data_IF_499369355650
#
_entry.id   IF_499369355650
#
_cell.length_a   1.000
_cell.length_b   1.000
_cell.length_c   1.000
_cell.angle_alpha   90.00
_cell.angle_beta   90.00
_cell.angle_gamma   90.00
#
_symmetry.space_group_name_H-M   'P 1'
#
loop_
_entity.id
_entity.type
_entity.pdbx_description
1 polymer ?
#
# COMPACT_ATOMS: atom_id res chain seq x y z
N UNK A 1 2.06 -7.77 -5.18
CA UNK A 1 0.96 -9.15 -4.69
C UNK A 1 0.04 -8.32 -5.08
N UNK A 2 -1.06 -9.00 -6.02
CA UNK A 2 -2.35 -8.75 -5.85
C UNK A 2 -3.42 -8.53 -4.59
N UNK A 3 -4.88 -8.40 -4.38
CA UNK A 3 -5.16 -8.24 -3.15
C UNK A 3 -5.51 -10.13 -2.63
N UNK A 4 -5.77 -10.73 -1.51
CA UNK A 4 -5.84 -12.00 -1.39
C UNK A 4 -6.78 -12.02 -1.93
N UNK A 5 -6.89 -13.75 -2.45
CA UNK A 5 -8.27 -14.15 -3.35
C UNK A 5 -8.75 -14.44 -1.76
N UNK A 6 -10.70 -13.91 -2.03
CA UNK A 6 -11.40 -14.11 -0.88
C UNK A 6 -11.22 -15.69 -0.30
N UNK A 7 -10.91 -16.90 -1.02
CA UNK A 7 -10.55 -17.91 -0.23
C UNK A 7 -9.91 -17.53 0.66
N UNK A 8 -8.77 -17.23 1.18
CA UNK A 8 -7.77 -17.24 2.00
C UNK A 8 -8.31 -16.22 3.16
N UNK A 9 -9.14 -15.69 2.92
CA UNK A 9 -10.00 -14.05 3.88
C UNK A 9 -9.90 -14.59 4.95
N UNK A 10 -10.30 -15.76 5.75
CA UNK A 10 -10.64 -16.41 7.35
C UNK A 10 -9.39 -16.66 7.59
N UNK A 11 -7.97 -17.22 6.94
CA UNK A 11 -7.13 -17.46 7.75
C UNK A 11 -5.98 -15.85 7.89
N UNK A 12 -6.15 -15.40 6.92
CA UNK A 12 -5.08 -14.46 6.26
C UNK A 12 -5.80 -12.89 7.71
N UNK A 13 -7.14 -12.93 7.77
CA UNK A 13 -7.91 -12.18 8.52
C UNK A 13 -7.33 -12.39 10.29
N UNK A 14 -7.37 -13.88 10.46
CA UNK A 14 -7.33 -14.39 11.63
C UNK A 14 -6.13 -14.44 12.21
N UNK A 15 -5.17 -14.39 11.50
CA UNK A 15 -3.51 -14.37 11.86
C UNK A 15 -3.25 -12.71 12.19
N UNK A 16 -3.63 -11.92 11.10
CA UNK A 16 -3.06 -10.78 11.26
C UNK A 16 -4.20 -10.28 13.16
N UNK A 17 -5.10 -10.49 13.22
CA UNK A 17 -5.86 -10.14 14.38
C UNK A 17 -5.01 -10.47 15.54
N UNK A 18 -4.63 -11.68 15.95
CA UNK A 18 -3.70 -12.79 16.86
C UNK A 18 -2.30 -11.75 16.86
N UNK A 19 -1.89 -11.91 15.56
CA UNK A 19 -0.26 -10.91 15.37
C UNK A 19 -0.22 -9.54 16.16
N UNK A 20 -1.55 -8.76 15.98
CA UNK A 20 -1.96 -7.41 16.15
C UNK A 20 -2.08 -7.41 17.86
N UNK A 21 -3.03 -8.56 18.21
CA UNK A 21 -3.02 -8.77 19.70
C UNK A 21 -1.56 -9.15 20.41
N UNK A 22 -0.89 -9.70 19.45
CA UNK A 22 0.43 -9.84 20.30
C UNK A 22 1.26 -8.48 21.57
N UNK A 23 1.02 -9.32 22.43
CA UNK A 23 1.35 -8.19 23.50
C UNK A 23 0.42 -7.41 24.34
N UNK A 24 -0.69 -8.00 24.41
CA UNK A 24 -2.03 -7.29 24.67
C UNK A 24 -2.73 -8.36 25.33
N UNK A 25 -2.33 -9.44 26.92
CA UNK A 25 -3.23 -10.05 26.72
C UNK A 25 -4.70 -10.32 27.13
N UNK A 26 -5.33 -8.94 27.68
CA UNK A 26 -6.99 -8.88 27.73
C UNK A 26 -7.37 -8.88 25.84
N UNK A 27 -6.44 -8.34 24.71
CA UNK A 27 -7.12 -9.14 23.43
C UNK A 27 -6.86 -10.12 23.24
N UNK A 28 -5.56 -10.69 23.53
CA UNK A 28 -6.09 -12.71 22.82
C UNK A 28 -7.08 -13.02 23.76
N UNK A 29 -7.43 -13.12 25.09
CA UNK A 29 -8.36 -13.39 25.79
C UNK A 29 -9.64 -13.32 25.19
N UNK A 30 -9.90 -12.10 24.67
CA UNK A 30 -11.13 -11.50 23.67
C UNK A 30 -11.02 -12.66 22.61
N UNK A 31 -10.45 -12.45 21.81
CA UNK A 31 -9.85 -13.62 20.56
C UNK A 31 -10.06 -14.95 20.55
N UNK A 32 -9.47 -15.49 22.10
CA UNK A 32 -9.74 -16.84 22.71
C UNK A 32 -11.56 -17.56 23.03
N UNK A 33 -11.83 -15.99 23.20
CA UNK A 33 -13.71 -16.09 23.79
C UNK A 33 -14.42 -16.34 22.01
N UNK A 34 -13.72 -15.28 21.20
CA UNK A 34 -14.01 -15.20 19.81
C UNK A 34 -14.02 -16.37 19.33
N UNK A 35 -12.79 -16.94 19.22
CA UNK A 35 -12.50 -17.84 17.97
C UNK A 35 -14.06 -19.19 18.25
N UNK A 36 -14.26 -19.15 19.78
CA UNK A 36 -15.29 -20.34 19.87
C UNK A 36 -16.73 -19.85 19.36
N UNK A 37 -16.72 -18.68 19.49
CA UNK A 37 -17.85 -18.31 18.70
C UNK A 37 -17.89 -17.67 16.92
N UNK A 38 -18.42 -18.93 16.02
CA UNK A 38 -17.88 -18.89 14.90
C UNK A 38 -19.24 -17.74 14.35
N UNK A 39 -20.49 -17.22 14.84
CA UNK A 39 -21.02 -16.18 14.11
C UNK A 39 -20.17 -14.78 14.51
N UNK A 40 -19.78 -14.41 15.80
CA UNK A 40 -19.04 -13.16 15.92
C UNK A 40 -17.24 -13.26 15.73
N UNK A 41 -16.75 -14.04 15.35
CA UNK A 41 -15.83 -14.59 14.61
C UNK A 41 -15.78 -13.71 13.10
N UNK A 42 -17.03 -14.78 12.44
CA UNK A 42 -16.82 -14.88 11.02
C UNK A 42 -17.42 -13.25 10.86
N UNK A 43 -18.29 -12.38 11.63
CA UNK A 43 -18.58 -11.02 11.71
C UNK A 43 -17.50 -9.89 12.04
N UNK A 44 -17.00 -10.20 12.49
CA UNK A 44 -15.26 -9.63 12.98
C UNK A 44 -14.49 -10.00 11.79
N UNK A 45 -13.86 -10.75 11.03
CA UNK A 45 -12.98 -11.20 10.08
C UNK A 45 -13.70 -9.99 8.48
N UNK A 46 -15.36 -10.41 8.80
CA UNK A 46 -15.42 -9.35 7.37
C UNK A 46 -15.76 -8.08 7.56
N UNK A 47 -15.84 -7.70 9.47
CA UNK A 47 -15.71 -6.10 9.20
C UNK A 47 -14.14 -5.58 8.93
N UNK A 48 -13.16 -6.17 9.57
CA UNK A 48 -11.74 -6.53 9.29
C UNK A 48 -11.23 -6.34 7.84
N UNK A 49 -11.90 -7.38 7.42
CA UNK A 49 -11.42 -7.62 5.68
C UNK A 49 -12.16 -6.46 4.39
N UNK A 50 -13.57 -6.07 5.50
CA UNK A 50 -14.22 -4.46 4.78
C UNK A 50 -13.13 -3.38 4.59
N UNK A 51 -12.83 -2.96 6.38
CA UNK A 51 -12.32 -2.10 6.10
C UNK A 51 -10.70 -1.96 5.49
N UNK A 52 -9.68 -3.26 5.09
CA UNK A 52 -8.75 -3.22 4.96
C UNK A 52 -8.75 -2.98 3.31
N UNK A 53 -9.72 -3.87 2.88
CA UNK A 53 -10.17 -3.70 1.32
C UNK A 53 -10.26 -2.50 1.06
N UNK A 54 -11.40 -1.63 1.62
CA UNK A 54 -11.66 0.06 1.49
C UNK A 54 -10.10 0.74 1.43
N UNK A 55 -9.51 0.55 2.76
CA UNK A 55 -8.21 1.42 2.60
C UNK A 55 -7.47 1.01 1.65
N UNK A 56 -7.09 -0.13 1.11
CA UNK A 56 -6.24 -0.24 0.34
C UNK A 56 -6.80 0.33 -1.32
N UNK A 57 -8.07 0.11 -1.53
CA UNK A 57 -9.01 0.85 -2.52
C UNK A 57 -9.09 2.08 -2.65
N UNK A 58 -9.05 3.05 -1.65
CA UNK A 58 -8.68 4.30 -1.72
C UNK A 58 -7.26 5.02 -1.72
N UNK A 59 -6.32 3.81 -1.31
CA UNK A 59 -4.89 4.41 -1.21
C UNK A 59 -4.32 4.05 -2.70
N UNK A 60 -4.60 3.05 -3.90
CA UNK A 60 -4.84 2.67 -4.88
C UNK A 60 -5.34 4.02 -5.32
N UNK A 61 -6.12 4.34 -5.59
CA UNK A 61 -6.92 5.47 -6.12
C UNK A 61 -6.12 6.68 -5.91
N UNK A 62 -5.51 7.03 -4.71
CA UNK A 62 -4.65 8.27 -4.58
C UNK A 62 -3.67 8.16 -5.27
N UNK A 63 -2.85 7.11 -4.76
CA UNK A 63 -1.50 6.85 -5.68
C UNK A 63 -1.62 6.89 -6.96
N UNK A 64 -2.72 6.60 -7.58
CA UNK A 64 -3.22 6.89 -9.40
C UNK A 64 -3.32 8.23 -9.56
N UNK A 65 -3.49 8.89 -8.76
CA UNK A 65 -3.74 10.37 -9.20
C UNK A 65 -2.18 11.13 -8.70
N UNK A 66 -1.58 10.73 -8.27
CA UNK A 66 -0.20 11.03 -7.39
C UNK A 66 1.12 11.14 -8.19
N UNK A 67 0.97 9.58 -8.50
CA UNK A 67 2.27 8.85 -8.88
C UNK A 67 2.36 9.71 -10.46
N UNK A 68 1.84 9.80 -11.45
CA UNK A 68 1.81 10.81 -12.82
C UNK A 68 2.71 11.94 -12.94
N UNK A 69 2.17 12.89 -12.03
CA UNK A 69 2.61 14.05 -11.65
C UNK A 69 4.53 13.80 -10.79
N UNK A 70 3.83 13.43 -10.09
CA UNK A 70 5.58 12.79 -9.23
C UNK A 70 6.77 12.39 -9.69
N UNK A 71 6.27 11.32 -10.82
CA UNK A 71 7.32 10.39 -11.79
C UNK A 71 7.60 11.06 -12.99
N UNK A 72 6.64 11.59 -13.39
CA UNK A 72 5.94 12.62 -14.36
C UNK A 72 8.01 12.57 -15.47
N UNK A 73 7.84 11.98 -16.50
CA UNK A 73 9.26 12.31 -17.09
C UNK A 73 9.56 13.45 -17.87
N UNK A 74 10.68 14.24 -17.46
CA UNK A 74 10.92 15.87 -18.33
C UNK A 74 11.47 15.67 -19.01
N UNK A 75 10.57 16.40 -20.28
CA UNK A 75 10.97 16.52 -21.60
C UNK A 75 10.80 15.40 -22.85
N UNK A 76 10.84 15.80 -24.07
CA UNK A 76 10.64 15.02 -24.88
C UNK A 76 11.85 14.04 -25.17
N UNK A 77 11.79 12.67 -24.08
CA UNK A 77 12.44 11.75 -24.46
C UNK A 77 12.25 11.26 -25.68
N UNK A 78 13.65 10.32 -26.22
CA UNK A 78 13.00 9.32 -27.48
C UNK A 78 12.64 8.39 -26.89
N UNK A 79 12.50 7.05 -28.14
CA UNK A 79 11.88 6.23 -27.69
C UNK A 79 12.60 4.87 -26.16
N UNK A 80 14.25 4.95 -27.46
CA UNK A 80 14.84 4.28 -27.09
C UNK A 80 15.99 5.00 -25.28
N UNK A 81 15.57 6.14 -24.91
CA UNK A 81 15.97 6.64 -23.55
C UNK A 81 14.53 6.40 -22.85
N UNK A 82 13.19 6.57 -23.18
CA UNK A 82 12.41 6.35 -22.13
C UNK A 82 12.38 4.57 -22.05
N UNK A 83 12.77 3.54 -22.72
CA UNK A 83 12.80 2.04 -22.76
C UNK A 83 14.14 1.93 -21.36
N UNK A 84 15.20 2.84 -22.00
CA UNK A 84 16.56 2.99 -20.75
C UNK A 84 15.83 3.11 -19.51
N UNK A 85 15.60 4.43 -19.53
CA UNK A 85 14.99 4.81 -18.17
C UNK A 85 14.06 3.86 -17.45
N UNK A 86 13.05 3.38 -17.89
CA UNK A 86 11.98 2.65 -17.53
C UNK A 86 12.50 1.23 -17.35
N UNK A 87 12.93 0.41 -17.82
CA UNK A 87 14.19 -0.79 -17.14
C UNK A 87 15.15 -0.68 -16.11
N UNK A 88 15.63 0.46 -15.60
CA UNK A 88 16.38 1.01 -14.98
C UNK A 88 15.54 1.50 -13.80
N UNK A 89 14.29 1.76 -13.81
CA UNK A 89 13.46 2.29 -12.65
C UNK A 89 12.75 1.10 -12.27
N UNK A 90 11.75 0.31 -13.35
CA UNK A 90 11.31 -1.20 -13.12
C UNK A 90 12.11 -2.15 -12.43
N UNK A 91 12.92 -2.28 -13.27
CA UNK A 91 13.67 -3.81 -13.65
C UNK A 91 14.99 -3.54 -11.84
N UNK A 92 15.17 -2.42 -11.66
CA UNK A 92 15.77 -2.35 -10.66
C UNK A 92 15.35 -1.88 -9.39
N UNK A 93 14.07 -1.54 -9.22
CA UNK A 93 13.13 -0.88 -8.00
C UNK A 93 13.74 0.43 -7.71
N UNK A 94 14.23 1.43 -8.16
CA UNK A 94 14.40 2.62 -8.12
C UNK A 94 13.64 3.52 -7.50
N UNK A 95 12.10 3.17 -7.70
CA UNK A 95 11.18 4.03 -7.58
C UNK A 95 10.65 4.18 -5.75
N UNK A 96 11.33 3.28 -5.14
CA UNK A 96 11.53 3.58 -3.68
C UNK A 96 12.39 3.99 -3.21
N UNK A 97 13.60 5.19 -3.81
CA UNK A 97 14.59 5.72 -3.62
C UNK A 97 14.23 7.46 -4.04
N UNK A 98 14.67 8.16 -3.11
CA UNK A 98 14.47 9.68 -3.36
C UNK A 98 15.49 10.28 -4.07
N UNK A 99 15.87 11.04 -4.71
CA UNK A 99 16.46 11.51 -5.92
C UNK A 99 16.66 11.13 -6.76
N UNK A 100 15.39 10.74 -7.28
CA UNK A 100 15.87 10.24 -8.79
C UNK A 100 16.39 10.95 -9.85
N UNK A 101 17.74 11.19 -10.34
CA UNK A 101 17.99 11.33 -12.01
C UNK A 101 17.77 10.29 -12.88
N UNK A 102 17.10 10.43 -13.81
CA UNK A 102 16.25 10.10 -15.05
C UNK A 102 17.51 9.97 -16.01
N UNK A 103 18.31 11.11 -16.46
CA UNK A 103 19.31 11.19 -17.04
C UNK A 103 20.41 10.49 -16.40
N UNK A 104 20.83 10.67 -15.65
CA UNK A 104 22.39 10.04 -15.11
C UNK A 104 22.02 9.06 -14.94
N UNK A 105 20.90 8.01 -14.21
CA UNK A 105 19.79 7.15 -13.76
C UNK A 105 20.46 6.66 -13.01
N UNK A 106 20.46 7.66 -11.63
CA UNK A 106 21.08 8.09 -10.40
C UNK A 106 19.92 7.75 -9.42
N UNK A 107 19.80 7.37 -8.07
CA UNK A 107 19.25 7.64 -6.61
C UNK A 107 20.00 7.57 -5.56
N UNK A 108 19.40 8.48 -4.57
CA UNK A 108 20.30 8.03 -3.22
C UNK A 108 19.89 6.90 -2.59
N UNK A 109 20.28 5.58 -2.93
CA UNK A 109 20.22 3.91 -2.50
C UNK A 109 20.95 3.72 -0.36
N UNK A 110 21.43 4.91 0.09
CA UNK A 110 21.09 4.50 1.52
C UNK A 110 19.66 4.88 2.13
N UNK A 111 19.32 5.29 1.34
CA UNK A 111 17.31 5.48 2.28
C UNK A 111 16.67 4.82 1.04
N UNK A 112 16.40 3.27 1.15
CA UNK A 112 15.29 2.91 0.51
C UNK A 112 13.60 3.48 1.23
N UNK A 113 12.86 3.81 0.96
CA UNK A 113 11.36 4.21 1.09
C UNK A 113 11.27 5.19 1.44
N UNK A 114 12.22 5.98 1.08
CA UNK A 114 12.12 7.31 1.65
C UNK A 114 12.09 8.44 0.55
N UNK A 115 11.24 7.97 -0.78
CA UNK A 115 10.76 8.76 -1.74
C UNK A 115 9.53 9.38 -1.38
N UNK A 116 9.90 10.86 -1.31
CA UNK A 116 8.55 11.45 -0.41
C UNK A 116 6.99 11.38 -0.68
N UNK A 117 6.70 10.64 -1.66
CA UNK A 117 5.47 10.20 -2.53
C UNK A 117 4.68 9.67 -1.58
N UNK A 118 5.72 8.42 -0.25
CA UNK A 118 5.08 7.56 0.58
C UNK A 118 4.74 8.90 1.32
N UNK A 119 5.23 9.40 1.99
CA UNK A 119 4.64 10.31 3.27
C UNK A 119 3.21 11.41 2.47
N UNK A 120 3.34 12.03 1.60
CA UNK A 120 1.94 12.41 0.84
C UNK A 120 1.15 11.69 0.62
N UNK A 121 0.63 10.21 0.33
CA UNK A 121 0.36 9.27 -0.22
C UNK A 121 -0.35 8.66 1.50
N UNK A 122 0.61 8.89 2.86
CA UNK A 122 0.10 8.84 3.81
C UNK A 122 -0.90 9.82 4.60
N UNK A 123 0.06 10.85 4.49
CA UNK A 123 -0.55 12.03 4.35
C UNK A 123 -2.16 11.83 4.00
N UNK A 124 -2.27 11.99 2.38
CA UNK A 124 -3.21 12.01 1.65
C UNK A 124 -4.39 10.74 2.18
N UNK A 125 -3.94 9.87 2.92
CA UNK A 125 -5.01 8.85 3.34
C UNK A 125 -6.05 9.44 4.72
N UNK A 126 -4.56 9.70 5.31
CA UNK A 126 -5.33 9.75 7.03
C UNK A 126 -6.12 11.22 6.81
N UNK A 127 -5.56 12.69 6.34
CA UNK A 127 -5.64 13.64 6.45
C UNK A 127 -6.32 14.45 5.18
N UNK A 128 -6.33 13.34 4.14
CA UNK A 128 -6.60 14.71 3.15
C UNK A 128 -8.06 13.59 2.87
N UNK A 129 -8.51 14.58 1.95
CA UNK A 129 -10.35 14.98 1.33
C UNK A 129 -10.61 12.97 1.15
N UNK A 130 -11.60 12.34 1.57
CA UNK A 130 -12.34 11.34 1.55
C UNK A 130 -13.16 11.69 -0.07
N UNK A 131 -13.47 10.84 -0.41
CA UNK A 131 -14.39 10.41 -1.64
C UNK A 131 -14.34 11.38 -2.66
N UNK A 132 -13.18 12.50 -3.33
CA UNK A 132 -13.06 12.53 -4.83
C UNK A 132 -13.07 11.22 -5.64
N UNK A 133 -14.11 10.52 -5.93
CA UNK A 133 -14.70 9.68 -6.82
C UNK A 133 -15.07 10.74 -8.19
N UNK A 134 -14.37 11.04 -9.01
CA UNK A 134 -14.45 12.10 -10.02
C UNK A 134 -16.30 11.30 -10.30
N UNK A 135 -16.82 12.53 -9.84
CA UNK A 135 -17.93 12.00 -11.12
C UNK A 135 -18.27 12.23 -12.24
#
# INVERSE_FOLDING_TARGET
>A
EAFPLPVQKEELVWACLVKAAAGNNEMITNLEVLENNSWVKSRLIDYVWGGGSQLRGELIFKAWVVVPSVYGLPGKLNEDELCKALAWLMQSMKLIHPDIDLKACSCSEDKPWYHPIFLQLIKAQWWGKKGEAKK
#
